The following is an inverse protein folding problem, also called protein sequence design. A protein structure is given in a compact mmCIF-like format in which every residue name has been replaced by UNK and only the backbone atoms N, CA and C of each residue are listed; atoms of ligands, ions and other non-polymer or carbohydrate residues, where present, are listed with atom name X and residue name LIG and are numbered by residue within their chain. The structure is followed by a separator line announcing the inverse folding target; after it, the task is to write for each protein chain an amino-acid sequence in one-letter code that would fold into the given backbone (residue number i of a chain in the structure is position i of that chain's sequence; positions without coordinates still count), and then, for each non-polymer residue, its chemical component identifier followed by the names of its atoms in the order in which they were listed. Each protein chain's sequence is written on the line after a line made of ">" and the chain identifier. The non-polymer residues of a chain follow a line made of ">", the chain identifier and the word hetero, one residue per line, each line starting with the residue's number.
data_IF_136669167420
#
_entry.id   IF_136669167420
#
_cell.length_a   1.000
_cell.length_b   1.000
_cell.length_c   1.000
_cell.angle_alpha   90.00
_cell.angle_beta   90.00
_cell.angle_gamma   90.00
#
_symmetry.space_group_name_H-M   'P 1'
#
loop_
_entity.id
_entity.type
_entity.pdbx_description
1 polymer ?
#
# COMPACT_ATOMS: atom_id res chain seq x y z
N UNK A 1 -33.85 42.46 -42.65
CA UNK A 1 -32.55 41.38 -42.63
C UNK A 1 -32.43 40.58 -41.67
N UNK A 2 -32.73 39.21 -42.34
CA UNK A 2 -32.59 37.94 -41.05
C UNK A 2 -31.48 38.34 -40.39
N UNK A 3 -30.80 38.12 -38.95
CA UNK A 3 -29.51 38.09 -38.70
C UNK A 3 -29.73 36.21 -37.50
N UNK A 4 -29.49 35.12 -38.67
CA UNK A 4 -29.56 33.79 -38.32
C UNK A 4 -27.94 33.82 -37.18
N UNK A 5 -27.43 33.41 -35.93
CA UNK A 5 -26.15 33.54 -35.33
C UNK A 5 -26.36 32.20 -34.31
N UNK A 6 -25.55 31.26 -34.57
CA UNK A 6 -25.65 29.81 -34.15
C UNK A 6 -25.39 29.87 -32.93
N UNK A 7 -26.30 29.19 -31.93
CA UNK A 7 -26.18 28.10 -30.47
C UNK A 7 -24.96 27.36 -30.99
N UNK A 8 -23.81 27.73 -30.61
CA UNK A 8 -22.78 26.38 -30.90
C UNK A 8 -22.99 25.66 -28.78
N UNK A 9 -23.54 24.91 -29.18
CA UNK A 9 -23.53 23.62 -27.63
C UNK A 9 -22.24 23.34 -27.38
N UNK A 10 -22.30 23.63 -25.94
CA UNK A 10 -20.80 22.99 -25.41
C UNK A 10 -21.63 21.04 -25.06
N UNK A 11 -20.45 20.59 -25.71
CA UNK A 11 -20.79 19.34 -25.27
C UNK A 11 -19.94 18.93 -24.76
N UNK A 12 -20.26 19.34 -23.14
CA UNK A 12 -19.98 18.60 -22.03
C UNK A 12 -20.05 17.09 -22.12
N UNK A 13 -18.80 16.70 -22.77
CA UNK A 13 -19.05 14.80 -22.29
C UNK A 13 -19.23 14.30 -20.86
N UNK A 14 -20.01 14.74 -19.91
CA UNK A 14 -20.47 13.94 -19.38
C UNK A 14 -20.00 11.71 -19.13
N UNK A 15 -18.99 12.22 -18.71
CA UNK A 15 -18.47 10.49 -18.69
C UNK A 15 -19.74 9.79 -17.23
N UNK A 16 -20.34 8.71 -18.05
CA UNK A 16 -21.47 8.15 -17.39
C UNK A 16 -20.86 7.66 -15.93
N UNK A 17 -21.16 8.51 -14.78
CA UNK A 17 -20.73 8.12 -13.40
C UNK A 17 -22.61 7.25 -13.12
N UNK A 18 -23.03 6.55 -13.94
CA UNK A 18 -24.39 6.00 -14.03
C UNK A 18 -23.95 4.39 -13.66
N UNK A 19 -24.24 3.37 -12.15
CA UNK A 19 -24.81 2.17 -12.43
C UNK A 19 -24.30 1.06 -12.20
N UNK A 20 -22.99 0.84 -12.75
CA UNK A 20 -22.42 -0.22 -12.81
C UNK A 20 -21.58 -0.68 -11.21
N UNK A 21 -22.06 -2.01 -11.37
CA UNK A 21 -21.65 -2.88 -10.38
C UNK A 21 -20.49 -3.72 -10.25
N UNK A 22 -19.49 -4.01 -9.37
CA UNK A 22 -18.33 -4.71 -9.71
C UNK A 22 -17.95 -5.23 -10.81
N UNK A 23 -17.07 -5.06 -11.59
CA UNK A 23 -16.81 -6.01 -12.75
C UNK A 23 -15.80 -6.67 -12.72
N UNK A 24 -15.53 -8.44 -12.90
CA UNK A 24 -14.75 -9.31 -12.39
C UNK A 24 -13.99 -9.64 -13.76
N UNK A 25 -12.38 -9.35 -14.06
CA UNK A 25 -11.66 -10.05 -15.48
C UNK A 25 -11.12 -11.18 -14.96
N UNK A 26 -11.20 -12.40 -15.15
CA UNK A 26 -10.34 -13.32 -14.73
C UNK A 26 -8.67 -13.00 -15.84
N UNK A 27 -7.89 -13.27 -14.91
CA UNK A 27 -6.81 -12.72 -15.62
C UNK A 27 -5.64 -13.80 -15.95
N UNK A 28 -5.41 -14.26 -14.96
CA UNK A 28 -4.81 -15.63 -14.88
C UNK A 28 -5.15 -16.67 -13.93
N UNK A 29 -4.87 -18.02 -14.65
CA UNK A 29 -5.29 -19.49 -13.99
C UNK A 29 -3.72 -19.63 -13.61
N UNK A 30 -3.07 -19.88 -12.15
CA UNK A 30 -1.80 -19.73 -11.44
C UNK A 30 -2.00 -21.31 -11.92
N UNK A 31 -0.82 -22.08 -12.06
CA UNK A 31 -0.91 -23.62 -11.83
C UNK A 31 0.24 -23.56 -10.61
N UNK A 32 -0.16 -25.32 -9.54
CA UNK A 32 1.09 -24.96 -8.50
C UNK A 32 2.71 -24.72 -8.62
N UNK A 33 2.95 -25.19 -10.03
CA UNK A 33 4.41 -25.18 -10.87
C UNK A 33 4.30 -23.39 -10.95
N UNK A 34 3.68 -22.62 -11.63
CA UNK A 34 3.76 -21.18 -11.34
C UNK A 34 3.96 -20.50 -10.54
N UNK A 35 3.05 -21.33 -9.21
CA UNK A 35 3.26 -20.45 -7.81
C UNK A 35 4.78 -20.51 -7.57
N UNK A 36 5.13 -21.49 -7.49
CA UNK A 36 6.01 -22.22 -7.05
C UNK A 36 7.58 -21.58 -7.50
N UNK A 37 7.13 -21.16 -8.57
CA UNK A 37 8.62 -20.30 -9.05
C UNK A 37 8.52 -18.72 -9.09
N UNK A 38 7.34 -18.22 -8.43
CA UNK A 38 7.70 -17.19 -7.47
C UNK A 38 7.97 -17.13 -6.74
N UNK A 39 7.38 -18.45 -5.38
CA UNK A 39 8.13 -18.42 -4.10
C UNK A 39 9.96 -18.68 -4.36
N UNK A 40 10.13 -19.41 -5.35
CA UNK A 40 11.54 -20.08 -5.43
C UNK A 40 12.46 -18.05 -6.03
N UNK A 41 12.49 -18.13 -7.46
CA UNK A 41 13.08 -16.93 -7.90
C UNK A 41 12.96 -16.19 -8.04
N UNK A 42 11.09 -15.85 -8.24
CA UNK A 42 11.25 -14.12 -7.27
C UNK A 42 11.25 -13.75 -6.05
N UNK A 43 10.96 -14.92 -5.68
CA UNK A 43 11.56 -14.38 -4.08
C UNK A 43 12.65 -14.39 -3.17
N UNK A 44 13.52 -14.88 -4.22
CA UNK A 44 15.51 -15.06 -4.50
C UNK A 44 15.65 -13.68 -4.69
N UNK A 45 15.23 -13.17 -5.68
CA UNK A 45 15.70 -11.47 -6.59
C UNK A 45 14.78 -10.61 -5.64
N UNK A 46 13.78 -10.54 -4.82
CA UNK A 46 13.42 -9.58 -3.66
C UNK A 46 14.25 -9.68 -2.58
N UNK A 47 14.76 -10.79 -2.42
CA UNK A 47 15.57 -10.57 -0.98
C UNK A 47 16.73 -9.36 -1.25
N UNK A 48 16.86 -8.57 -0.29
CA UNK A 48 18.23 -7.61 -0.54
C UNK A 48 19.58 -8.60 -1.12
N UNK A 49 20.35 -7.45 -1.53
CA UNK A 49 22.32 -8.58 -2.12
C UNK A 49 22.96 -8.39 -0.92
N UNK A 50 22.96 -8.01 0.34
CA UNK A 50 23.06 -7.63 0.99
C UNK A 50 22.86 -7.86 2.79
N UNK A 51 23.44 -7.71 3.64
CA UNK A 51 23.22 -7.31 4.87
C UNK A 51 22.13 -8.60 5.77
N UNK A 52 22.87 -10.14 6.17
CA UNK A 52 21.98 -10.49 7.17
C UNK A 52 23.08 -11.24 8.06
N UNK A 53 23.11 -10.72 9.43
CA UNK A 53 23.54 -11.23 10.57
C UNK A 53 23.72 -13.24 9.97
N UNK A 54 25.36 -13.77 10.08
CA UNK A 54 25.85 -14.86 10.08
C UNK A 54 24.95 -16.00 10.41
N UNK A 55 23.77 -15.51 11.35
CA UNK A 55 23.21 -16.61 11.80
C UNK A 55 21.94 -16.22 11.52
N UNK A 56 21.25 -15.28 10.52
CA UNK A 56 19.92 -15.37 10.59
C UNK A 56 19.82 -15.77 9.52
N UNK A 57 18.93 -17.03 9.44
CA UNK A 57 18.14 -17.92 7.94
C UNK A 57 16.91 -17.55 7.24
N UNK A 58 16.44 -16.61 6.10
CA UNK A 58 15.44 -16.79 5.55
C UNK A 58 14.34 -17.20 5.87
N UNK A 59 13.08 -17.74 6.42
CA UNK A 59 12.31 -18.90 6.44
C UNK A 59 11.93 -19.60 5.06
N UNK A 60 11.92 -20.69 4.90
CA UNK A 60 11.48 -21.35 3.90
C UNK A 60 9.45 -20.79 3.37
N UNK A 61 9.51 -20.39 2.33
CA UNK A 61 8.37 -20.44 1.85
C UNK A 61 7.70 -21.91 1.35
N UNK A 62 6.47 -22.04 2.10
CA UNK A 62 5.97 -23.43 2.28
C UNK A 62 5.30 -23.13 0.83
N UNK A 63 6.02 -25.13 -0.15
CA UNK A 63 4.91 -25.23 -1.05
C UNK A 63 3.39 -24.83 -1.45
N UNK A 64 3.51 -24.04 -2.69
CA UNK A 64 1.65 -24.15 -2.99
C UNK A 64 1.26 -25.31 -3.20
N UNK A 65 0.09 -25.93 -2.63
CA UNK A 65 -0.78 -26.97 -2.62
C UNK A 65 -2.12 -27.03 -3.73
N UNK A 66 -2.48 -25.71 -4.17
CA UNK A 66 -3.42 -25.27 -4.90
C UNK A 66 -3.05 -24.78 -6.09
N UNK A 67 -3.80 -24.72 -7.03
CA UNK A 67 -3.63 -23.82 -8.25
C UNK A 67 -4.97 -22.33 -7.91
N UNK A 68 -4.44 -21.11 -8.26
CA UNK A 68 -5.11 -19.94 -8.35
C UNK A 68 -5.74 -19.76 -9.43
N UNK A 69 -6.98 -19.16 -9.36
CA UNK A 69 -7.63 -18.27 -10.60
C UNK A 69 -7.83 -16.78 -10.00
N UNK A 70 -6.90 -15.98 -10.90
CA UNK A 70 -6.36 -14.52 -10.26
C UNK A 70 -7.61 -13.45 -11.55
N UNK A 71 -8.13 -12.75 -10.80
CA UNK A 71 -9.20 -11.89 -11.26
C UNK A 71 -8.64 -10.23 -10.99
N UNK A 72 -9.06 -9.56 -11.87
CA UNK A 72 -9.06 -7.89 -12.09
C UNK A 72 -10.36 -7.64 -11.31
N UNK A 73 -10.55 -6.84 -10.39
CA UNK A 73 -11.65 -6.07 -9.81
C UNK A 73 -11.84 -4.59 -10.82
N UNK A 74 -12.63 -4.07 -11.05
CA UNK A 74 -12.98 -2.66 -11.13
C UNK A 74 -14.08 -2.44 -10.23
N UNK A 75 -14.37 -1.56 -9.11
CA UNK A 75 -15.56 -1.36 -8.55
C UNK A 75 -15.44 0.23 -8.31
N UNK A 76 -16.92 0.22 -7.78
CA UNK A 76 -17.20 1.72 -7.72
C UNK A 76 -16.62 2.14 -6.20
N UNK A 77 -16.08 3.45 -5.65
CA UNK A 77 -16.29 3.76 -4.37
C UNK A 77 -15.91 4.91 -4.08
N UNK A 78 -15.60 5.84 -3.25
CA UNK A 78 -15.98 7.18 -3.03
C UNK A 78 -14.88 7.75 -2.11
N UNK A 79 -14.56 9.41 -2.59
CA UNK A 79 -13.23 10.08 -1.62
C UNK A 79 -13.92 10.53 -0.89
N UNK A 80 -13.87 10.40 0.74
CA UNK A 80 -14.21 11.22 1.55
C UNK A 80 -13.82 12.16 1.78
N UNK A 81 -12.43 12.78 1.69
CA UNK A 81 -12.18 13.83 2.11
C UNK A 81 -12.62 14.66 1.04
N UNK A 82 -13.37 14.29 -0.31
CA UNK A 82 -14.39 14.97 -0.81
C UNK A 82 -15.84 14.88 -0.86
N UNK A 83 -16.36 14.63 0.47
CA UNK A 83 -17.51 15.00 1.09
C UNK A 83 -17.88 13.41 0.46
N UNK A 84 -17.05 12.31 -0.03
CA UNK A 84 -17.57 11.24 -0.72
C UNK A 84 -18.08 11.04 -1.99
N UNK A 85 -17.54 12.16 -2.47
CA UNK A 85 -17.71 11.99 -3.76
C UNK A 85 -17.08 10.75 -4.74
N UNK A 86 -18.31 10.48 -5.23
CA UNK A 86 -17.81 8.95 -6.44
C UNK A 86 -16.94 8.87 -7.16
N UNK A 87 -16.37 7.67 -7.30
CA UNK A 87 -15.16 7.37 -8.04
C UNK A 87 -14.52 5.92 -7.99
N UNK A 88 -14.40 5.20 -9.05
CA UNK A 88 -14.07 4.10 -9.10
C UNK A 88 -12.69 3.53 -8.81
N UNK A 89 -12.32 2.45 -8.54
CA UNK A 89 -10.98 2.30 -8.02
C UNK A 89 -10.48 0.40 -8.60
N UNK A 90 -9.58 0.01 -8.44
CA UNK A 90 -9.78 -1.33 -8.91
C UNK A 90 -8.50 -2.21 -7.91
N UNK A 91 -8.49 -3.36 -8.26
CA UNK A 91 -7.63 -4.66 -7.13
C UNK A 91 -7.70 -5.31 -7.71
N UNK A 92 -7.39 -6.64 -7.42
CA UNK A 92 -6.99 -8.25 -7.10
C UNK A 92 -7.96 -8.94 -6.49
N UNK A 93 -8.34 -10.18 -7.12
CA UNK A 93 -8.57 -11.19 -6.13
C UNK A 93 -8.75 -12.63 -6.77
N UNK A 94 -7.79 -12.96 -5.78
CA UNK A 94 -6.91 -14.53 -6.20
C UNK A 94 -7.60 -15.83 -5.43
N UNK A 95 -8.88 -16.55 -6.13
CA UNK A 95 -9.53 -17.67 -5.58
C UNK A 95 -8.46 -18.75 -5.36
N UNK A 96 -8.24 -19.50 -4.43
CA UNK A 96 -7.83 -20.77 -4.55
C UNK A 96 -9.10 -22.16 -5.41
N UNK A 97 -8.43 -22.95 -6.34
CA UNK A 97 -9.69 -24.24 -6.74
C UNK A 97 -8.98 -24.99 -5.93
N UNK A 98 -10.10 -25.56 -5.45
CA UNK A 98 -10.58 -26.30 -4.64
C UNK A 98 -11.67 -26.32 -4.77
N UNK A 99 -11.79 -27.92 -5.37
CA UNK A 99 -13.00 -28.73 -5.80
C UNK A 99 -13.70 -29.10 -4.41
N UNK A 100 -15.25 -28.71 -3.96
CA UNK A 100 -16.35 -29.19 -2.98
C UNK A 100 -15.99 -28.03 -1.71
N UNK A 101 -14.91 -27.60 -1.58
CA UNK A 101 -14.72 -26.06 -0.69
C UNK A 101 -15.64 -25.13 -0.89
N UNK A 102 -16.84 -25.23 0.14
CA UNK A 102 -17.92 -23.90 0.36
C UNK A 102 -17.79 -22.67 1.35
N UNK A 103 -16.37 -23.23 1.57
CA UNK A 103 -15.86 -21.60 3.06
C UNK A 103 -14.46 -21.69 2.44
N UNK A 104 -14.00 -20.72 2.59
CA UNK A 104 -12.50 -19.76 2.39
C UNK A 104 -12.12 -18.71 3.76
N UNK A 105 -10.69 -18.91 4.03
CA UNK A 105 -9.83 -18.25 4.82
C UNK A 105 -9.90 -16.51 3.64
N UNK A 106 -10.19 -15.94 4.29
CA UNK A 106 -9.79 -14.14 3.01
C UNK A 106 -8.97 -13.49 4.06
N UNK A 107 -7.87 -13.03 3.04
CA UNK A 107 -6.30 -12.69 3.49
C UNK A 107 -7.04 -10.77 2.53
N UNK A 108 -7.25 -10.09 3.37
CA UNK A 108 -7.54 -8.84 2.67
C UNK A 108 -5.91 -8.29 2.72
N UNK A 109 -4.59 -8.11 1.38
CA UNK A 109 -3.75 -7.41 1.52
C UNK A 109 -3.51 -6.04 1.09
N UNK A 110 -2.47 -5.16 1.70
CA UNK A 110 -2.52 -4.03 1.40
C UNK A 110 -1.27 -3.84 1.40
N UNK A 111 -0.50 -3.69 -0.30
CA UNK A 111 0.78 -3.55 -0.54
C UNK A 111 1.06 -2.19 -0.49
N UNK A 112 2.52 -2.23 -0.42
CA UNK A 112 3.69 -0.68 -0.14
C UNK A 112 3.79 -0.48 -1.20
N UNK A 113 4.81 0.88 -0.97
CA UNK A 113 4.24 2.01 -2.27
C UNK A 113 5.03 1.66 -3.30
N UNK A 114 4.38 1.88 -3.89
CA UNK A 114 5.21 1.62 -5.78
C UNK A 114 4.68 2.83 -7.06
N UNK A 115 5.82 2.39 -7.33
CA UNK A 115 6.46 3.91 -8.49
C UNK A 115 5.60 3.66 -9.68
N UNK A 116 5.37 2.71 -10.51
CA UNK A 116 4.57 2.88 -11.57
C UNK A 116 2.56 2.76 -11.27
N UNK A 117 2.13 3.61 -11.98
CA UNK A 117 0.92 3.32 -12.02
C UNK A 117 0.18 1.87 -11.73
N UNK A 118 0.34 1.28 -12.67
CA UNK A 118 0.31 0.31 -13.47
C UNK A 118 1.05 -1.13 -12.41
N UNK A 119 1.84 -0.79 -12.14
CA UNK A 119 3.08 -1.49 -10.69
C UNK A 119 1.75 -2.28 -9.39
N UNK A 120 0.89 -2.47 -9.21
CA UNK A 120 -0.33 -2.61 -8.41
C UNK A 120 -0.75 -3.87 -8.63
N UNK A 121 -1.86 -4.21 -7.57
CA UNK A 121 -2.42 -5.71 -7.26
C UNK A 121 -3.41 -6.19 -8.52
N UNK A 122 -3.87 -5.03 -9.42
CA UNK A 122 -4.62 -5.39 -10.53
C UNK A 122 -3.99 -5.90 -11.42
N UNK A 123 -2.69 -5.36 -11.78
CA UNK A 123 -1.68 -6.03 -12.86
C UNK A 123 -0.70 -6.76 -12.50
N UNK A 124 -1.10 -6.86 -11.45
CA UNK A 124 0.26 -8.16 -10.60
C UNK A 124 0.98 -9.16 -11.54
N UNK A 125 -0.21 -9.53 -12.53
CA UNK A 125 -0.09 -10.89 -13.18
C UNK A 125 -0.64 -10.85 -14.17
N UNK A 126 -0.52 -9.38 -14.94
CA UNK A 126 -0.71 -8.86 -16.30
C UNK A 126 0.73 -9.15 -17.00
N UNK A 127 0.98 -8.90 -18.43
CA UNK A 127 2.18 -8.93 -19.10
C UNK A 127 2.44 -7.73 -19.33
N UNK A 128 1.29 -6.85 -19.58
CA UNK A 128 1.04 -5.68 -20.26
C UNK A 128 0.05 -4.40 -19.47
N UNK A 129 0.34 -3.89 -20.04
CA UNK A 129 0.03 -2.65 -18.92
C UNK A 129 -0.36 -1.08 -19.99
N UNK A 130 -1.55 -0.33 -19.53
CA UNK A 130 -1.91 0.73 -20.44
C UNK A 130 -0.92 2.36 -20.83
N UNK A 131 -0.02 2.01 -19.99
CA UNK A 131 0.67 3.40 -20.17
C UNK A 131 1.55 3.11 -21.40
N UNK A 132 1.50 2.50 -21.70
CA UNK A 132 2.84 2.37 -23.31
C UNK A 132 3.73 1.94 -22.38
N UNK A 133 4.61 2.23 -21.80
CA UNK A 133 6.37 1.53 -21.47
C UNK A 133 5.82 0.20 -20.63
N UNK A 134 7.03 -0.23 -20.71
CA UNK A 134 7.39 -1.76 -19.98
C UNK A 134 7.09 -1.81 -18.88
N UNK A 135 6.17 -2.57 -18.23
CA UNK A 135 5.64 -3.04 -16.80
C UNK A 135 7.01 -3.51 -16.27
N UNK A 136 7.77 -2.43 -14.96
CA UNK A 136 8.37 -2.88 -14.25
C UNK A 136 8.28 -3.66 -13.12
N UNK A 137 9.64 -4.41 -12.45
CA UNK A 137 9.14 -5.53 -12.17
C UNK A 137 8.63 -5.26 -10.71
N UNK A 138 7.52 -4.78 -10.26
CA UNK A 138 6.70 -4.01 -9.50
C UNK A 138 5.58 -5.27 -9.42
N UNK A 139 4.92 -4.97 -7.88
CA UNK A 139 4.18 -5.72 -7.77
C UNK A 139 4.48 -6.68 -7.08
N UNK A 140 5.89 -7.34 -7.05
CA UNK A 140 6.45 -8.19 -6.55
C UNK A 140 5.72 -8.80 -5.57
N UNK A 141 5.65 -7.99 -4.34
CA UNK A 141 5.30 -8.35 -3.34
C UNK A 141 3.86 -9.15 -3.08
N UNK A 142 2.38 -7.82 -4.08
CA UNK A 142 1.45 -8.93 -3.88
C UNK A 142 1.21 -10.39 -4.87
N UNK A 143 2.10 -10.27 -5.95
CA UNK A 143 2.99 -12.09 -6.20
C UNK A 143 3.07 -12.85 -5.21
N UNK A 144 3.88 -12.80 -4.57
CA UNK A 144 4.54 -13.59 -3.04
C UNK A 144 3.41 -13.89 -2.85
N UNK A 145 2.30 -12.54 -1.74
CA UNK A 145 1.55 -13.12 -1.08
C UNK A 145 0.44 -14.05 -1.75
N UNK A 146 0.00 -13.79 -2.93
CA UNK A 146 -0.98 -14.80 -3.77
C UNK A 146 -0.29 -15.99 -3.53
N UNK A 147 1.06 -15.95 -3.57
CA UNK A 147 1.72 -17.69 -4.31
C UNK A 147 1.41 -17.98 -2.23
N UNK A 148 1.91 -17.26 -1.31
CA UNK A 148 1.85 -18.23 -0.20
C UNK A 148 0.61 -18.37 0.50
N UNK A 149 -0.31 -17.64 0.26
CA UNK A 149 -1.68 -17.43 0.86
C UNK A 149 -2.60 -18.12 0.15
N UNK A 150 -2.97 -17.54 -1.20
CA UNK A 150 -4.05 -18.91 -2.03
C UNK A 150 -3.01 -20.12 -2.17
N UNK A 151 -2.41 -20.01 -2.96
CA UNK A 151 -1.19 -21.26 -2.78
C UNK A 151 -1.17 -22.45 -1.55
N UNK A 152 -1.67 -21.38 -0.89
CA UNK A 152 -2.28 -22.28 0.63
C UNK A 152 -4.06 -22.87 0.90
N UNK A 153 -4.54 -22.31 0.39
CA UNK A 153 -6.06 -22.37 0.13
C UNK A 153 -6.97 -21.03 1.26
N UNK A 154 -6.08 -19.87 1.11
CA UNK A 154 -6.70 -18.19 1.02
C UNK A 154 -7.36 -17.71 -0.21
N UNK A 155 -8.57 -17.14 -0.09
CA UNK A 155 -8.67 -16.02 -0.83
C UNK A 155 -8.04 -14.79 -0.38
N UNK A 156 -7.41 -13.93 -1.29
CA UNK A 156 -6.60 -12.92 -1.47
C UNK A 156 -7.44 -12.07 -2.04
N UNK A 157 -7.40 -10.99 -1.54
CA UNK A 157 -7.92 -9.70 -1.68
C UNK A 157 -6.96 -8.15 -1.84
N UNK A 158 -7.00 -7.69 -2.75
CA UNK A 158 -5.90 -6.36 -2.60
C UNK A 158 -6.17 -5.52 -3.43
N UNK A 159 -6.24 -4.00 -2.88
CA UNK A 159 -6.98 -2.81 -3.76
C UNK A 159 -5.50 -2.26 -4.27
N UNK A 160 -5.77 -2.01 -5.47
CA UNK A 160 -4.72 -0.78 -5.60
C UNK A 160 -4.65 0.87 -4.82
N UNK A 161 -5.73 0.71 -4.28
CA UNK A 161 -5.91 2.27 -3.85
C UNK A 161 -6.58 3.33 -4.92
N UNK A 162 -6.90 4.71 -4.57
CA UNK A 162 -7.12 5.70 -4.91
C UNK A 162 -6.47 5.78 -6.29
N UNK A 163 -6.57 6.56 -6.85
CA UNK A 163 -5.54 7.24 -8.18
C UNK A 163 -4.59 5.94 -8.71
N UNK A 164 -4.43 4.96 -8.22
CA UNK A 164 -4.09 4.03 -8.99
C UNK A 164 -4.82 3.03 -9.97
N UNK A 165 -3.84 2.21 -10.65
CA UNK A 165 -4.34 0.82 -11.73
C UNK A 165 -5.28 2.01 -12.46
N UNK A 166 -6.38 1.33 -12.18
CA UNK A 166 -7.79 1.74 -13.68
C UNK A 166 -8.15 3.38 -12.90
N UNK A 167 -8.05 3.38 -11.90
CA UNK A 167 -8.52 5.06 -11.37
C UNK A 167 -7.75 5.89 -12.09
N UNK A 168 -8.97 6.80 -12.27
CA UNK A 168 -8.70 8.33 -13.09
C UNK A 168 -8.07 9.35 -12.38
N UNK A 169 -7.97 9.45 -11.34
CA UNK A 169 -7.68 10.51 -10.03
C UNK A 169 -6.09 10.47 -10.11
N UNK A 170 -5.40 11.13 -9.21
CA UNK A 170 -4.12 10.62 -8.91
C UNK A 170 -4.40 10.58 -7.59
N UNK A 171 -3.03 9.65 -6.87
CA UNK A 171 -2.87 9.33 -6.64
C UNK A 171 -2.89 10.00 -4.89
N UNK A 172 -3.82 8.91 -3.82
CA UNK A 172 -4.31 9.07 -2.57
C UNK A 172 -3.34 8.58 -1.74
N UNK A 173 -1.78 8.64 -1.81
CA UNK A 173 -0.91 8.09 -0.85
C UNK A 173 -0.95 8.65 0.48
N UNK A 174 -1.33 7.63 1.13
CA UNK A 174 -1.54 7.82 2.54
C UNK A 174 -2.50 8.62 3.12
N UNK A 175 -3.48 8.97 2.63
CA UNK A 175 -4.46 9.64 2.83
C UNK A 175 -5.55 8.41 3.23
N UNK A 176 -5.32 8.55 4.52
CA UNK A 176 -6.18 7.73 5.02
C UNK A 176 -7.50 6.98 4.97
N UNK A 177 -8.77 8.29 4.58
CA UNK A 177 -10.11 7.97 4.21
C UNK A 177 -10.03 7.47 2.73
N UNK A 178 -9.69 7.90 1.97
CA UNK A 178 -9.27 7.03 0.86
C UNK A 178 -8.96 5.49 1.08
N UNK A 179 -8.21 5.29 1.31
CA UNK A 179 -7.66 4.43 1.79
C UNK A 179 -8.02 3.28 1.91
N UNK A 180 -9.24 3.69 3.46
CA UNK A 180 -10.03 2.60 3.99
C UNK A 180 -11.29 2.51 2.95
N UNK A 181 -11.55 3.29 2.23
CA UNK A 181 -12.83 3.47 0.95
C UNK A 181 -12.23 2.85 0.13
N UNK A 182 -11.14 2.33 -0.58
CA UNK A 182 -10.80 1.53 -1.25
C UNK A 182 -10.43 -0.28 -1.03
N UNK A 183 -9.86 -0.06 0.13
CA UNK A 183 -9.99 -1.60 1.50
C UNK A 183 -11.22 -2.17 1.52
N UNK A 184 -12.65 -1.08 2.15
CA UNK A 184 -13.69 -1.43 1.97
C UNK A 184 -14.57 -1.62 1.48
N UNK A 185 -14.47 -1.20 0.19
CA UNK A 185 -15.27 -1.42 -0.84
C UNK A 185 -14.93 -2.44 -1.72
N UNK A 186 -13.68 -2.64 -1.81
CA UNK A 186 -13.30 -4.00 -2.51
C UNK A 186 -13.49 -5.61 -1.92
N UNK A 187 -13.48 -5.38 -0.17
CA UNK A 187 -13.89 -6.25 0.60
C UNK A 187 -15.35 -6.33 0.43
N UNK A 188 -16.69 -5.38 0.20
CA UNK A 188 -17.65 -5.99 0.00
C UNK A 188 -17.74 -6.20 -1.46
N UNK A 189 -17.11 -5.92 -2.29
CA UNK A 189 -17.25 -6.51 -3.88
C UNK A 189 -16.98 -7.69 -3.75
N UNK A 190 -15.88 -7.90 -3.29
CA UNK A 190 -15.23 -9.63 -3.13
C UNK A 190 -16.02 -10.73 -2.41
N UNK A 191 -16.36 -10.09 -1.28
CA UNK A 191 -17.59 -11.19 -0.55
C UNK A 191 -18.67 -11.10 -1.29
N UNK A 192 -19.44 -10.03 -2.42
CA UNK A 192 -20.22 -10.57 -3.42
C UNK A 192 -20.29 -11.62 -4.48
N UNK A 193 -18.84 -11.54 -4.73
CA UNK A 193 -18.21 -12.83 -5.61
C UNK A 193 -18.10 -13.75 -5.11
N UNK A 194 -17.53 -13.63 -4.01
CA UNK A 194 -17.60 -15.21 -3.48
C UNK A 194 -18.96 -15.66 -3.47
N UNK A 195 -19.85 -15.36 -2.89
CA UNK A 195 -21.28 -15.77 -2.66
C UNK A 195 -21.42 -16.27 -4.17
N UNK A 196 -21.77 -15.48 -5.17
CA UNK A 196 -21.91 -15.73 -6.08
C UNK A 196 -20.92 -17.11 -6.73
N UNK A 197 -19.95 -16.98 -6.49
CA UNK A 197 -19.27 -18.86 -6.87
C UNK A 197 -19.25 -19.83 -5.72
N UNK A 198 -20.77 -19.19 -4.78
CA UNK A 198 -20.76 -20.37 -3.82
C UNK A 198 -19.95 -20.69 -2.98
N UNK A 199 -19.15 -19.30 -2.25
CA UNK A 199 -17.88 -19.99 -1.24
C UNK A 199 -18.29 -18.86 -0.19
N UNK A 200 -18.39 -19.32 0.88
CA UNK A 200 -18.69 -18.45 1.91
C UNK A 200 -17.05 -18.03 2.99
N UNK A 201 -17.37 -16.42 3.05
CA UNK A 201 -15.49 -16.35 4.00
C UNK A 201 -15.85 -17.26 5.36
N UNK A 202 -14.98 -17.69 5.77
CA UNK A 202 -14.88 -18.35 6.92
C UNK A 202 -14.56 -17.79 7.95
N UNK A 203 -13.40 -17.14 7.73
CA UNK A 203 -11.94 -15.57 8.75
C UNK A 203 -11.89 -14.87 7.46
N UNK A 204 -11.80 -13.74 8.68
CA UNK A 204 -11.10 -12.45 7.45
C UNK A 204 -9.61 -12.47 8.59
N UNK A 205 -8.63 -11.86 7.75
CA UNK A 205 -7.57 -11.83 8.16
C UNK A 205 -6.93 -10.50 7.61
N UNK A 206 -6.17 -9.45 7.77
CA UNK A 206 -5.43 -8.16 7.31
C UNK A 206 -3.77 -8.73 7.07
N UNK A 207 -3.61 -8.45 6.13
CA UNK A 207 -1.65 -8.11 6.03
C UNK A 207 -1.64 -7.18 5.31
N UNK A 208 -0.28 -6.27 5.68
CA UNK A 208 0.37 -5.24 5.05
C UNK A 208 1.84 -4.52 5.12
N UNK A 209 2.70 -4.10 4.14
CA UNK A 209 4.00 -4.23 4.37
C UNK A 209 4.12 -2.58 4.27
N UNK A 210 5.43 -2.29 4.85
CA UNK A 210 5.60 -0.39 4.17
C UNK A 210 4.32 0.25 4.45
N UNK A 211 4.24 1.11 3.91
CA UNK A 211 3.21 2.34 3.31
C UNK A 211 1.71 1.50 3.67
N UNK A 212 1.74 -0.19 3.32
CA UNK A 212 0.28 -0.84 3.22
C UNK A 212 0.57 -1.68 4.16
N UNK A 213 1.43 -1.30 5.76
CA UNK A 213 1.17 -1.86 6.79
C UNK A 213 0.46 -0.32 7.65
N UNK A 214 0.42 0.70 7.27
CA UNK A 214 -0.52 1.76 7.60
C UNK A 214 -1.92 1.83 7.18
N UNK A 215 -2.26 1.37 5.54
CA UNK A 215 -3.28 1.26 5.37
C UNK A 215 -3.89 -0.14 5.92
N UNK A 216 -3.14 -1.18 6.24
CA UNK A 216 -3.88 -2.12 6.64
C UNK A 216 -4.43 -1.94 8.08
N UNK A 217 -3.26 -0.79 9.16
CA UNK A 217 -4.06 -0.54 10.40
C UNK A 217 -5.26 0.47 10.36
N UNK A 218 -5.39 1.37 9.53
CA UNK A 218 -6.11 2.31 8.94
C UNK A 218 -7.48 1.13 8.80
N UNK A 219 -7.31 0.58 7.90
CA UNK A 219 -8.50 -0.37 7.68
C UNK A 219 -9.00 -1.29 8.40
N UNK A 220 -7.97 -2.01 9.44
CA UNK A 220 -8.55 -2.69 10.90
C UNK A 220 -9.32 -1.41 11.81
N UNK A 221 -9.39 -0.59 11.53
CA UNK A 221 -9.66 1.02 12.47
C UNK A 221 -11.34 0.53 11.85
N UNK A 222 -11.48 0.85 10.28
CA UNK A 222 -12.60 0.87 9.86
C UNK A 222 -13.18 -0.10 9.81
N UNK A 223 -13.12 -1.28 9.55
CA UNK A 223 -13.84 -2.74 9.87
C UNK A 223 -14.43 -2.93 11.37
N UNK A 224 -13.89 -2.43 12.01
CA UNK A 224 -14.10 -2.51 13.36
C UNK A 224 -15.40 -1.54 13.78
N UNK A 225 -15.40 0.04 12.99
CA UNK A 225 -16.18 0.73 13.32
C UNK A 225 -17.68 0.14 12.47
N UNK A 226 -16.86 -0.75 11.36
CA UNK A 226 -18.74 -1.15 10.40
C UNK A 226 -18.88 -2.51 11.57
N UNK A 227 -18.24 -3.16 12.67
CA UNK A 227 -18.50 -4.11 13.37
C UNK A 227 -17.92 -5.32 12.27
N UNK A 228 -17.19 -5.14 11.41
CA UNK A 228 -16.39 -6.64 11.09
C UNK A 228 -15.78 -7.23 11.57
N UNK A 229 -15.70 -8.80 11.88
CA UNK A 229 -14.80 -9.48 12.71
C UNK A 229 -13.70 -9.54 11.99
N UNK A 230 -12.42 -9.08 12.53
CA UNK A 230 -10.86 -9.47 11.90
C UNK A 230 -10.65 -10.58 12.44
N UNK A 231 -10.10 -11.95 12.12
CA UNK A 231 -9.12 -13.30 13.22
C UNK A 231 -8.10 -13.06 13.61
N UNK A 232 -7.22 -12.39 12.65
CA UNK A 232 -5.89 -11.81 13.03
C UNK A 232 -5.49 -10.60 11.73
N UNK A 233 -4.55 -9.98 12.45
CA UNK A 233 -3.80 -9.13 11.59
C UNK A 233 -2.49 -9.33 11.56
N UNK A 234 -1.31 -8.84 10.61
CA UNK A 234 0.00 -8.56 10.47
C UNK A 234 0.79 -7.94 10.15
N UNK A 235 1.41 -6.95 10.25
CA UNK A 235 2.00 -5.71 9.57
C UNK A 235 3.32 -6.05 9.10
N UNK A 236 4.26 -5.41 8.30
CA UNK A 236 5.92 -5.46 8.04
C UNK A 236 6.27 -4.52 8.02
N UNK A 237 7.27 -3.81 8.84
CA UNK A 237 7.86 -2.62 8.58
C UNK A 237 6.94 -1.43 8.63
N UNK A 238 6.07 -1.18 9.03
CA UNK A 238 5.19 0.02 9.07
C UNK A 238 5.13 1.31 9.81
N UNK A 239 5.19 2.11 8.89
CA UNK A 239 5.24 3.63 9.74
C UNK A 239 3.65 4.03 9.99
N UNK A 240 2.95 3.63 10.99
CA UNK A 240 1.64 4.23 11.43
C UNK A 240 1.85 5.48 12.00
N UNK A 241 2.48 6.02 12.36
CA UNK A 241 2.63 7.44 12.32
C UNK A 241 3.35 8.10 11.07
N UNK A 242 2.75 8.60 9.90
CA UNK A 242 3.31 9.42 9.10
C UNK A 242 4.76 11.02 9.68
N UNK A 243 3.86 11.24 10.94
CA UNK A 243 4.18 12.49 11.38
C UNK A 243 5.78 12.58 11.69
N UNK A 244 5.71 11.20 12.90
CA UNK A 244 6.86 10.29 13.44
C UNK A 244 7.66 9.99 12.32
N UNK A 245 7.61 9.35 11.81
CA UNK A 245 8.58 8.87 9.97
C UNK A 245 8.89 10.01 9.30
N UNK A 246 8.48 11.10 9.44
CA UNK A 246 9.03 12.34 8.30
C UNK A 246 9.81 12.96 9.51
N UNK A 247 9.53 13.43 10.62
CA UNK A 247 10.42 14.12 11.37
C UNK A 247 11.61 12.85 11.23
N UNK A 248 12.10 11.82 11.94
CA UNK A 248 12.90 11.44 12.13
C UNK A 248 13.77 11.27 10.77
N UNK A 249 12.99 11.12 9.65
CA UNK A 249 13.92 11.36 8.55
C UNK A 249 14.26 12.70 8.12
N UNK A 250 14.15 13.49 8.63
CA UNK A 250 14.20 14.90 8.78
C UNK A 250 15.14 15.25 9.62
N UNK A 251 15.09 15.11 10.75
CA UNK A 251 15.93 15.67 12.17
C UNK A 251 16.93 14.32 12.44
N UNK A 252 16.92 13.33 12.67
CA UNK A 252 17.42 12.14 12.97
C UNK A 252 17.84 11.08 11.63
N UNK A 253 18.49 11.64 10.36
CA UNK A 253 18.83 11.00 9.43
C UNK A 253 19.61 9.59 9.82
N UNK A 254 19.71 8.70 9.30
CA UNK A 254 20.47 7.71 9.62
C UNK A 254 21.52 7.29 8.86
N UNK A 255 22.79 6.76 8.65
CA UNK A 255 23.86 6.70 7.77
C UNK A 255 23.96 5.40 6.88
N UNK A 256 22.14 4.60 6.99
CA UNK A 256 21.84 3.77 6.05
C UNK A 256 20.37 4.40 5.55
N UNK A 257 19.61 5.00 5.76
CA UNK A 257 18.54 5.44 5.02
C UNK A 257 18.58 5.47 3.51
N UNK A 258 16.99 4.78 3.31
CA UNK A 258 16.80 4.30 1.82
C UNK A 258 16.78 5.80 1.25
N UNK A 259 17.27 5.39 -0.33
CA UNK A 259 17.77 6.70 -0.96
C UNK A 259 16.37 6.76 -1.78
N UNK A 260 15.39 5.75 -1.29
CA UNK A 260 13.67 6.09 -2.25
C UNK A 260 12.68 6.74 -1.05
N UNK A 261 13.47 7.42 0.10
CA UNK A 261 12.65 8.35 1.22
C UNK A 261 12.04 9.20 0.38
N UNK A 262 12.82 10.06 -0.38
CA UNK A 262 12.55 11.03 -1.16
C UNK A 262 10.97 11.24 -1.79
N UNK A 263 10.68 9.67 -2.34
CA UNK A 263 9.64 9.38 -3.08
C UNK A 263 8.14 9.66 -1.82
N UNK A 264 8.65 9.02 -0.43
CA UNK A 264 7.39 9.28 0.25
C UNK A 264 7.06 10.35 0.39
N UNK A 265 7.93 12.00 1.05
CA UNK A 265 8.08 12.94 0.95
C UNK A 265 7.52 13.34 -0.59
N UNK A 266 7.77 13.15 -1.56
CA UNK A 266 7.05 13.51 -3.17
C UNK A 266 5.24 12.99 -2.66
N UNK A 267 5.46 11.92 -2.67
CA UNK A 267 3.89 11.09 -3.02
C UNK A 267 2.80 11.96 -1.79
N UNK A 268 3.66 12.05 -0.30
CA UNK A 268 2.70 13.00 0.80
C UNK A 268 2.31 14.43 0.56
N UNK A 269 3.62 14.87 -0.19
CA UNK A 269 2.92 16.57 -0.19
C UNK A 269 1.48 16.77 -1.41
N UNK A 270 2.33 15.98 -2.36
CA UNK A 270 1.13 16.20 -3.89
C UNK A 270 -0.43 15.62 -3.55
N UNK A 271 -0.80 14.35 -2.65
CA UNK A 271 -1.17 13.74 -2.29
C UNK A 271 -2.01 14.63 -1.26
N UNK A 272 -1.86 15.02 -0.44
CA UNK A 272 -2.39 16.17 0.92
C UNK A 272 -2.72 16.93 0.19
N UNK A 273 -2.29 17.86 -1.06
CA UNK A 273 -2.04 19.07 -1.34
C UNK A 273 -3.75 18.87 -2.42
N UNK A 274 -3.89 17.81 -3.17
CA UNK A 274 -5.13 17.10 -3.86
C UNK A 274 -6.46 17.01 -3.31
N UNK A 275 -5.78 16.09 -2.06
CA UNK A 275 -7.35 15.32 -1.39
C UNK A 275 -7.37 16.30 0.32
N UNK A 276 -6.58 16.67 0.75
CA UNK A 276 -7.06 17.73 1.37
C UNK A 276 -7.43 19.17 1.07
N UNK A 277 -7.45 19.45 -0.03
CA UNK A 277 -7.48 21.11 -0.79
C UNK A 277 -7.08 21.87 -0.48
N UNK A 278 -5.59 21.68 -0.38
CA UNK A 278 -4.89 22.62 0.12
C UNK A 278 -3.94 23.33 -1.23
N UNK A 279 -4.14 23.87 -2.15
CA UNK A 279 -3.22 23.91 -3.36
C UNK A 279 -2.44 25.09 -3.01
N UNK A 280 -1.22 24.32 -3.55
CA UNK A 280 0.35 25.24 -2.95
C UNK A 280 1.03 24.78 -2.04
N UNK A 281 0.37 23.64 -1.50
CA UNK A 281 1.03 22.85 -0.11
C UNK A 281 2.15 22.21 -0.34
N UNK A 282 2.75 21.74 -1.91
CA UNK A 282 4.08 21.43 -2.04
C UNK A 282 4.50 22.76 -2.35
N UNK A 283 4.35 23.41 -3.19
CA UNK A 283 5.22 24.60 -3.25
C UNK A 283 5.42 25.31 -2.08
N UNK A 284 4.92 25.55 -0.53
CA UNK A 284 5.26 25.88 0.38
C UNK A 284 5.69 25.29 1.22
N UNK A 285 6.20 23.89 0.70
CA UNK A 285 7.15 23.18 1.55
C UNK A 285 8.61 23.39 0.89
N UNK A 286 8.49 22.92 -0.54
CA UNK A 286 9.79 22.95 -0.88
C UNK A 286 10.73 24.05 -1.86
N UNK A 287 11.37 23.84 -1.71
CA UNK A 287 12.09 25.07 -2.47
C UNK A 287 12.14 24.90 -3.94
N UNK A 288 11.96 25.94 -4.70
CA UNK A 288 11.31 26.01 -5.92
C UNK A 288 12.39 25.21 -7.04
N UNK A 289 13.53 25.05 -6.93
CA UNK A 289 14.52 24.52 -7.54
C UNK A 289 14.28 22.71 -7.79
N UNK A 290 13.40 22.20 -6.50
CA UNK A 290 13.12 20.96 -6.17
C UNK A 290 11.53 20.70 -6.36
N UNK A 291 11.12 21.53 -6.81
CA UNK A 291 9.66 21.37 -7.24
C UNK A 291 9.11 20.44 -8.27
N UNK A 292 10.00 20.48 -9.33
CA UNK A 292 9.70 19.83 -10.74
C UNK A 292 10.24 18.60 -10.47
N UNK A 293 11.33 18.29 -9.67
CA UNK A 293 11.72 16.60 -9.70
C UNK A 293 10.70 15.67 -8.76
N UNK A 294 10.48 16.71 -7.72
CA UNK A 294 9.32 16.33 -7.00
C UNK A 294 8.01 15.77 -7.17
N UNK A 295 7.81 16.45 -8.22
CA UNK A 295 6.48 16.59 -9.22
C UNK A 295 6.14 15.76 -9.78
N UNK A 296 7.44 15.26 -10.73
CA UNK A 296 7.64 14.25 -11.69
C UNK A 296 7.53 13.18 -11.13
N UNK A 297 7.76 12.57 -9.92
CA UNK A 297 7.95 11.54 -9.26
C UNK A 297 6.45 10.97 -8.77
N UNK A 298 5.55 12.21 -8.60
CA UNK A 298 4.26 11.84 -8.17
C UNK A 298 3.38 11.83 -9.04
N UNK A 299 3.47 12.57 -10.16
CA UNK A 299 2.67 12.58 -11.69
C UNK A 299 3.18 11.33 -12.22
N UNK A 300 4.25 10.23 -12.07
CA UNK A 300 4.82 9.66 -12.41
C UNK A 300 5.32 9.85 -13.94
N UNK A 301 6.12 10.61 -14.15
CA UNK A 301 6.54 11.41 -15.05
C UNK A 301 7.95 10.83 -15.77
N UNK A 302 7.89 9.76 -15.97
CA UNK A 302 9.27 8.75 -15.93
C UNK A 302 8.64 7.78 -17.12
N UNK A 303 9.46 7.65 -17.83
CA UNK A 303 9.55 6.52 -18.69
C UNK A 303 10.05 4.95 -18.82
N UNK A 304 10.46 4.67 -17.85
CA UNK A 304 11.81 3.94 -17.73
C UNK A 304 12.13 3.84 -16.25
N UNK A 305 12.46 2.70 -15.76
CA UNK A 305 13.29 2.40 -14.20
C UNK A 305 14.51 3.64 -14.45
N UNK A 306 15.18 3.14 -15.43
CA UNK A 306 16.29 3.74 -15.35
C UNK A 306 16.17 5.41 -15.30
N UNK A 307 15.45 5.90 -15.37
CA UNK A 307 14.81 7.49 -15.69
C UNK A 307 14.50 7.94 -14.34
N UNK A 308 13.60 6.70 -13.52
CA UNK A 308 12.89 6.92 -12.32
C UNK A 308 14.57 6.95 -11.34
N UNK A 309 15.33 6.29 -11.57
CA UNK A 309 16.56 6.25 -10.72
C UNK A 309 17.15 7.50 -11.02
N UNK A 310 17.39 7.89 -12.22
CA UNK A 310 18.44 9.33 -12.62
C UNK A 310 17.24 10.15 -11.46
N UNK A 311 16.26 10.38 -11.43
CA UNK A 311 15.44 11.37 -11.16
C UNK A 311 15.77 11.16 -9.39
N UNK A 312 15.78 9.70 -8.70
CA UNK A 312 16.49 9.42 -7.64
C UNK A 312 17.77 9.70 -6.93
N UNK A 313 18.67 9.51 -8.43
CA UNK A 313 19.96 9.76 -7.84
C UNK A 313 20.28 11.66 -7.82
N UNK A 314 19.38 12.31 -9.28
CA UNK A 314 19.87 13.54 -8.79
C UNK A 314 19.34 14.49 -7.66
N UNK A 315 18.50 13.50 -6.99
CA UNK A 315 17.94 14.45 -5.25
C UNK A 315 18.90 14.27 -4.69
N UNK A 316 19.84 12.88 -4.81
CA UNK A 316 20.69 12.25 -3.80
C UNK A 316 22.35 12.11 -3.89
N UNK A 317 22.16 13.51 -4.84
CA UNK A 317 23.74 13.23 -6.06
C UNK A 317 24.47 14.03 -4.21
N UNK A 318 24.21 14.35 -2.88
CA UNK A 318 24.93 14.62 -2.04
C UNK A 318 24.87 13.59 -0.62
N UNK A 319 23.87 12.83 -0.61
CA UNK A 319 22.66 11.83 0.86
C UNK A 319 22.47 13.56 1.01
N UNK A 320 22.05 14.15 0.29
CA UNK A 320 21.61 15.74 1.34
C UNK A 320 20.24 15.70 1.93
N UNK A 321 20.33 15.73 2.99
CA UNK A 321 19.38 15.08 3.75
C UNK A 321 17.80 15.66 3.75
N UNK A 322 16.88 15.09 3.82
CA UNK A 322 15.48 15.26 2.92
C UNK A 322 15.42 16.74 3.48
N UNK A 323 15.75 17.43 4.41
CA UNK A 323 15.66 18.83 5.04
C UNK A 323 16.09 19.83 3.90
N UNK A 324 17.21 19.32 3.37
CA UNK A 324 18.04 19.96 2.59
C UNK A 324 17.09 20.60 1.39
N UNK A 325 15.85 19.84 0.80
CA UNK A 325 14.81 20.23 0.10
C UNK A 325 13.84 21.63 0.27
N UNK A 326 13.66 21.64 1.67
CA UNK A 326 12.68 22.40 1.92
C UNK A 326 13.34 23.57 2.06
N UNK A 327 11.88 24.41 2.38
CA UNK A 327 11.95 25.72 2.98
C UNK A 327 12.90 26.14 4.10
N UNK A 328 13.43 27.12 4.16
CA UNK A 328 14.25 27.66 5.58
C UNK A 328 12.98 27.47 7.24
N UNK A 329 12.66 27.82 7.04
CA UNK A 329 11.03 27.97 7.85
C UNK A 329 11.64 26.18 8.89
N UNK A 330 11.12 25.04 7.86
CA UNK A 330 11.03 23.52 8.02
C UNK A 330 12.18 23.17 8.62
N UNK A 331 13.33 23.70 8.76
CA UNK A 331 14.75 23.46 8.97
C UNK A 331 14.30 23.36 10.71
N UNK A 332 13.52 24.22 11.43
CA UNK A 332 12.74 24.12 12.60
C UNK A 332 12.09 22.61 13.24
N UNK A 333 12.06 21.87 14.04
CA UNK A 333 11.34 20.99 14.25
C UNK A 333 9.94 21.50 14.66
N UNK A 334 10.21 22.70 15.59
CA UNK A 334 8.48 23.28 15.99
C UNK A 334 7.93 23.76 14.52
N UNK A 335 8.19 24.54 14.04
CA UNK A 335 7.77 24.93 12.66
C UNK A 335 7.05 23.94 11.98
N UNK A 336 7.98 22.59 11.78
CA UNK A 336 7.43 21.49 10.86
C UNK A 336 6.41 20.90 11.69
N UNK A 337 6.47 20.83 12.97
CA UNK A 337 4.99 20.39 13.71
C UNK A 337 3.76 20.55 13.57
N UNK A 338 3.79 22.41 13.35
CA UNK A 338 2.66 22.89 13.42
C UNK A 338 2.49 23.91 11.92
N UNK A 339 3.27 23.75 11.36
CA UNK A 339 2.92 23.88 9.75
C UNK A 339 1.97 23.03 9.51
N UNK A 340 1.43 23.09 8.11
CA UNK A 340 -0.13 22.61 7.13
C UNK A 340 0.61 21.19 6.88
N UNK A 341 1.64 20.77 6.27
CA UNK A 341 2.03 19.50 6.61
C UNK A 341 2.59 18.44 7.06
N UNK A 342 2.89 19.43 8.57
CA UNK A 342 2.81 18.17 9.89
C UNK A 342 1.72 17.69 10.47
N UNK A 343 0.68 18.57 10.62
CA UNK A 343 -0.59 18.52 10.70
C UNK A 343 -1.25 17.80 10.25
N UNK A 344 -1.07 17.36 8.65
CA UNK A 344 -1.99 16.32 7.90
C UNK A 344 -1.13 15.39 7.98
N UNK A 345 -0.15 15.31 7.88
CA UNK A 345 0.70 14.02 8.41
C UNK A 345 0.33 13.73 9.48
N UNK A 346 0.11 13.76 10.40
CA UNK A 346 -0.16 13.81 12.09
C UNK A 346 -1.73 13.25 12.18
N UNK A 347 -2.18 13.49 11.29
CA UNK A 347 -3.69 13.45 11.29
C UNK A 347 -3.87 11.83 10.38
N UNK A 348 -3.31 11.41 9.48
CA UNK A 348 -2.88 10.34 8.64
C UNK A 348 -2.50 8.88 9.56
N UNK A 349 -2.06 9.49 10.89
CA UNK A 349 -2.12 8.02 11.99
C UNK A 349 -2.95 7.27 12.16
N UNK A 350 -2.53 6.18 12.92
CA UNK A 350 -3.38 4.78 12.69
C UNK A 350 -2.98 4.19 14.41
N UNK A 351 -2.23 4.95 14.88
CA UNK A 351 -2.13 4.04 16.27
C UNK A 351 -2.78 4.58 17.44
N UNK A 352 -3.76 5.53 17.59
CA UNK A 352 -4.19 5.97 18.69
C UNK A 352 -5.97 5.13 18.31
N UNK A 353 -5.87 4.14 17.89
CA UNK A 353 -7.51 3.26 18.30
C UNK A 353 -6.85 1.94 18.63
N UNK A 354 -7.85 1.59 19.91
CA UNK A 354 -7.58 0.27 20.07
C UNK A 354 -7.92 -0.82 19.27
N UNK A 355 -6.93 -1.42 19.25
CA UNK A 355 -7.45 -3.24 18.03
C UNK A 355 -8.09 -3.73 18.77
N UNK A 356 -8.91 -4.63 18.50
CA UNK A 356 -10.05 -5.52 19.21
C UNK A 356 -9.92 -7.20 18.78
N UNK A 357 -9.01 -7.07 17.35
CA UNK A 357 -8.48 -8.32 17.53
C UNK A 357 -6.81 -8.26 17.27
N UNK A 358 -6.20 -9.46 17.72
CA UNK A 358 -4.62 -10.01 17.74
C UNK A 358 -3.97 -9.28 16.46
N UNK A 359 -3.16 -8.28 16.92
CA UNK A 359 -1.97 -7.96 15.57
C UNK A 359 -0.80 -8.35 15.62
N UNK A 360 0.01 -8.56 15.32
CA UNK A 360 1.63 -9.24 15.05
C UNK A 360 1.96 -8.31 14.02
N UNK A 361 3.09 -7.16 15.07
CA UNK A 361 3.85 -6.34 14.12
C UNK A 361 5.19 -6.61 14.15
N UNK A 362 5.81 -6.57 13.12
CA UNK A 362 6.77 -7.55 12.27
C UNK A 362 7.86 -5.88 12.33
N UNK A 363 9.53 -5.95 12.91
CA UNK A 363 9.83 -4.87 12.74
C UNK A 363 11.50 -4.87 12.38
N UNK A 364 12.42 -4.77 11.61
CA UNK A 364 13.56 -5.31 11.19
C UNK A 364 14.65 -4.41 12.15
N UNK A 365 16.05 -4.74 12.60
CA UNK A 365 16.60 -4.00 13.43
C UNK A 365 17.54 -3.14 12.93
N UNK A 366 17.53 -3.61 11.05
CA UNK A 366 18.33 -3.09 10.19
C UNK A 366 17.62 -2.52 9.16
N UNK A 367 16.27 -2.62 9.14
CA UNK A 367 15.23 -1.72 8.14
C UNK A 367 15.78 -0.53 7.81
N UNK A 368 16.39 -0.40 7.00
CA UNK A 368 17.00 0.95 6.06
C UNK A 368 15.52 2.19 5.64
N UNK A 369 13.89 2.06 6.50
CA UNK A 369 13.48 3.04 5.98
C UNK A 369 13.11 3.03 7.45
N UNK A 370 12.70 2.17 7.77
CA UNK A 370 11.58 1.88 9.01
C UNK A 370 12.38 1.90 10.79
N UNK A 371 12.86 2.80 11.11
CA UNK A 371 13.92 3.03 12.69
C UNK A 371 12.95 2.04 13.35
N UNK A 372 13.72 1.36 14.18
CA UNK A 372 13.30 0.48 15.27
C UNK A 372 12.17 0.98 16.22
N UNK A 373 12.30 2.34 16.68
CA UNK A 373 11.57 2.77 17.35
C UNK A 373 10.26 3.19 16.73
N UNK A 374 10.35 3.33 15.39
CA UNK A 374 8.87 3.55 15.06
C UNK A 374 8.39 2.85 14.78
N UNK A 375 9.19 0.91 14.08
CA UNK A 375 8.36 0.21 14.70
C UNK A 375 7.41 -0.81 15.53
N UNK A 376 7.87 -0.34 16.87
CA UNK A 376 7.39 -0.20 18.15
C UNK A 376 6.81 0.96 18.21
N UNK A 377 6.47 2.04 18.13
CA UNK A 377 5.63 3.18 18.14
C UNK A 377 4.19 2.50 18.48
N UNK A 378 3.49 2.08 17.58
CA UNK A 378 2.54 1.58 17.73
C UNK A 378 1.60 0.85 19.12
N UNK A 379 2.61 -0.31 19.37
CA UNK A 379 2.24 -1.44 19.77
C UNK A 379 3.10 -0.18 21.66
N UNK A 380 3.85 0.62 21.48
CA UNK A 380 4.17 1.24 23.08
C UNK A 380 2.85 2.40 23.26
N UNK A 381 2.09 3.25 22.00
CA UNK A 381 1.50 4.17 22.14
C UNK A 381 -0.03 3.03 22.90
N UNK A 382 -0.15 2.05 22.58
CA UNK A 382 -1.44 0.97 22.72
C UNK A 382 -1.08 0.84 23.64
N UNK A 383 -0.27 0.25 24.91
CA UNK A 383 -0.32 0.02 25.66
C UNK A 383 -0.03 1.01 26.84
N UNK A 384 0.38 2.47 26.62
CA UNK A 384 -0.18 3.55 27.22
C UNK A 384 -1.74 3.85 27.37
N UNK A 385 -2.42 3.20 26.44
CA UNK A 385 -3.67 3.09 26.13
C UNK A 385 -4.34 1.81 26.94
N UNK A 386 -3.74 1.01 28.02
CA UNK A 386 -4.29 0.10 28.53
C UNK A 386 -4.53 -1.58 27.29
N UNK A 387 -4.00 -1.31 26.22
CA UNK A 387 -4.05 -2.94 25.52
C UNK A 387 -2.41 -3.01 25.28
N UNK A 388 -2.79 -4.57 25.11
CA UNK A 388 -1.55 -5.93 24.71
C UNK A 388 -2.51 -6.40 23.73
N UNK A 389 -3.01 -6.05 22.68
CA UNK A 389 -3.72 -6.45 21.37
C UNK A 389 -2.54 -6.81 20.36
N UNK A 390 -1.48 -6.13 20.66
CA UNK A 390 -0.19 -5.90 19.69
C UNK A 390 0.83 -6.49 19.88
N UNK A 391 1.03 -7.75 19.75
CA UNK A 391 2.44 -9.05 19.98
C UNK A 391 3.50 -7.77 18.70
N UNK A 392 4.59 -7.31 19.24
CA UNK A 392 5.97 -7.08 17.95
C UNK A 392 6.98 -8.39 18.21
N UNK A 393 6.89 -8.25 17.10
CA UNK A 393 7.87 -9.18 16.23
C UNK A 393 9.35 -8.59 15.46
N UNK A 394 10.40 -8.79 16.52
CA UNK A 394 11.67 -8.28 16.06
C UNK A 394 12.46 -9.52 14.78
N UNK A 395 12.70 -8.71 14.01
CA UNK A 395 13.39 -9.65 12.47
C UNK A 395 14.89 -9.47 12.79
N UNK A 396 15.55 -9.65 13.74
CA UNK A 396 17.28 -9.39 13.94
C UNK A 396 17.48 -9.65 12.32
N UNK A 397 18.27 -8.42 12.28
CA UNK A 397 18.68 -8.33 10.94
C UNK A 397 18.04 -8.35 9.39
N UNK A 398 16.82 -7.80 10.12
CA UNK A 398 15.88 -7.81 8.88
C UNK A 398 15.79 -6.36 8.27
N UNK A 399 16.29 -6.28 6.82
CA UNK A 399 16.26 -5.26 5.87
C UNK A 399 14.57 -4.73 5.99
N UNK A 400 14.19 -3.57 5.26
CA UNK A 400 12.70 -3.57 4.94
C UNK A 400 11.86 -4.88 4.67
N UNK A 401 13.11 -5.31 3.40
CA UNK A 401 12.55 -6.32 2.28
C UNK A 401 12.49 -7.87 3.13
N UNK A 402 13.46 -7.68 4.05
CA UNK A 402 13.76 -9.08 4.55
C UNK A 402 12.93 -9.58 5.97
N UNK A 403 12.60 -8.26 6.60
CA UNK A 403 11.50 -8.03 7.71
C UNK A 403 10.18 -8.37 7.02
N UNK A 404 9.36 -8.18 5.39
CA UNK A 404 8.47 -8.65 4.76
C UNK A 404 8.63 -10.07 4.48
N UNK A 405 9.40 -10.64 3.98
CA UNK A 405 9.64 -12.30 3.91
C UNK A 405 9.61 -13.52 5.00
N UNK A 406 10.08 -12.91 6.05
CA UNK A 406 10.18 -13.25 7.95
C UNK A 406 8.42 -13.30 7.81
N UNK A 407 7.85 -11.78 8.12
CA UNK A 407 6.56 -11.81 8.55
C UNK A 407 5.82 -12.36 7.49
N UNK A 408 5.48 -12.48 6.54
CA UNK A 408 4.80 -13.29 5.54
C UNK A 408 4.80 -15.43 5.72
N UNK A 409 5.90 -15.69 5.63
CA UNK A 409 6.32 -17.13 6.50
C UNK A 409 5.68 -17.22 7.84
N UNK A 410 6.16 -16.24 8.69
CA UNK A 410 5.95 -16.72 9.89
C UNK A 410 4.40 -16.39 10.14
N UNK A 411 3.63 -15.70 9.79
CA UNK A 411 2.20 -15.35 9.87
C UNK A 411 1.68 -16.16 9.26
N UNK A 412 1.59 -16.90 8.44
CA UNK A 412 0.79 -18.11 7.98
C UNK A 412 0.87 -18.92 8.98
N UNK A 413 2.03 -19.51 9.09
CA UNK A 413 1.56 -20.30 10.53
C UNK A 413 0.80 -20.12 11.41
N UNK A 414 1.01 -18.74 12.02
CA UNK A 414 -0.02 -18.25 12.50
C UNK A 414 -1.28 -17.84 12.80
N UNK A 415 -1.43 -17.55 11.29
CA UNK A 415 -3.56 -17.63 10.96
C UNK A 415 -3.67 -18.87 11.15
N UNK A 416 -3.16 -19.71 10.52
CA UNK A 416 -3.55 -21.50 10.43
C UNK A 416 -3.86 -22.20 12.04
N UNK A 417 -3.24 -21.26 13.11
CA UNK A 417 -3.83 -21.65 14.48
C UNK A 417 -4.91 -20.79 14.68
N UNK A 418 -5.15 -20.08 13.62
CA UNK A 418 -6.64 -19.16 14.18
C UNK A 418 -8.30 -19.31 13.35
N UNK A 419 -7.91 -20.44 12.54
CA UNK A 419 -8.54 -20.87 11.66
C UNK A 419 -9.80 -21.96 12.47
#
# INVERSE_FOLDING_TARGET
>A
MRRILLLLGLLLAAADAQGHGPVFTLVKQASVESLNKILDAQRAAFLPAGGRPADYQWPKAPRAKYGVDIYRVQYPSVVPEWHNQPTSASGLIAVPVMPGTHAMPVLCYQHGTVYGKYEVPSYAFSKTNPSGFSQYAGAYETRLIVAQYAGQGYVVEAADYIGMGDSSLPEAYTVKGAEQAACMDLYRAGKGFLVSKGIRQSKLFLAGWSAGGLVTTAFLEKLQLCRVKVAATFTASSPNDPFAAINAWFYHPREHEALWENSMLALTLFSYEHYYSKPGLAASVLKPVYYQAFRKIYDRDYHSEAELQSIFKSLTEHRAPLLAYLRKPFHDPAYFATSTYGKLLARSQTIRVLFQSPVRMYYGSDDEAIPTPLGKLAACYKRAMGSDAIRLVEVRGGTHRGTFITAVSQSLSWFRHMQ
#
